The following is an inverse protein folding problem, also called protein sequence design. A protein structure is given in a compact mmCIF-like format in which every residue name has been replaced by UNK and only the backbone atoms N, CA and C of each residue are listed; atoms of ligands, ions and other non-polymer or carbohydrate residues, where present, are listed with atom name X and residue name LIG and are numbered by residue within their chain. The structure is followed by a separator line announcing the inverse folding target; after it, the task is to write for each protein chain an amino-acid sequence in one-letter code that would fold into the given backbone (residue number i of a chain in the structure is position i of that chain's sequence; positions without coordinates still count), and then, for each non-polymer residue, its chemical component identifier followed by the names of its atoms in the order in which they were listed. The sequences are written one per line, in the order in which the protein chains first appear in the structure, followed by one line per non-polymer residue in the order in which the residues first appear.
data_IF_990001025405
#
_entry.id   IF_990001025405
#
_cell.length_a   1.000
_cell.length_b   1.000
_cell.length_c   1.000
_cell.angle_alpha   90.00
_cell.angle_beta   90.00
_cell.angle_gamma   90.00
#
_symmetry.space_group_name_H-M   'P 1'
#
loop_
_entity.id
_entity.type
_entity.pdbx_description
1 polymer ?
#
# COMPACT_ATOMS: atom_id res chain seq x y z
N UNK A 1 -7.42 21.91 -12.74
CA UNK A 1 -6.85 22.46 -11.18
C UNK A 1 -6.10 21.16 -11.30
N UNK A 2 -4.46 22.05 -11.15
CA UNK A 2 -3.74 21.48 -10.84
C UNK A 2 -4.03 20.71 -9.62
N UNK A 3 -4.48 19.64 -9.29
CA UNK A 3 -4.56 18.94 -7.64
C UNK A 3 -2.80 18.41 -7.33
N UNK A 4 -2.52 19.88 -6.09
CA UNK A 4 -0.95 19.07 -5.52
C UNK A 4 -1.58 17.56 -4.88
N UNK A 5 -0.51 17.06 -5.15
CA UNK A 5 -0.48 15.63 -4.38
C UNK A 5 -0.16 15.92 -2.87
N UNK A 6 -0.84 15.26 -1.90
CA UNK A 6 -0.87 15.39 -0.57
C UNK A 6 -0.90 14.35 0.02
N UNK A 7 -0.29 14.66 1.10
CA UNK A 7 0.55 13.72 2.45
C UNK A 7 -0.72 13.90 2.98
N UNK A 8 -1.13 12.65 3.66
CA UNK A 8 -2.12 12.65 4.27
C UNK A 8 -1.91 10.94 5.27
N UNK A 9 -2.27 10.55 6.31
CA UNK A 9 -2.78 9.41 6.93
C UNK A 9 -3.52 8.08 5.82
N UNK A 10 -3.09 7.04 6.06
CA UNK A 10 -3.86 5.91 5.67
C UNK A 10 -5.78 6.03 6.04
N UNK A 11 -5.93 6.78 7.39
CA UNK A 11 -7.25 6.86 7.97
C UNK A 11 -8.34 8.07 6.99
N UNK A 12 -6.98 9.45 6.91
CA UNK A 12 -7.81 10.18 6.59
C UNK A 12 -8.22 9.96 4.64
N UNK A 13 -7.05 9.34 3.92
CA UNK A 13 -7.30 8.48 2.72
C UNK A 13 -8.13 7.80 2.52
N UNK A 14 -8.44 6.88 3.30
CA UNK A 14 -9.40 6.07 3.27
C UNK A 14 -10.87 6.70 3.46
N UNK A 15 -10.80 7.41 4.66
CA UNK A 15 -12.15 8.33 5.12
C UNK A 15 -12.90 9.03 3.88
N UNK A 16 -12.03 9.31 2.94
CA UNK A 16 -12.50 9.89 1.32
C UNK A 16 -13.48 9.32 1.05
N UNK A 17 -14.63 8.77 0.95
CA UNK A 17 -15.06 7.66 0.48
C UNK A 17 -16.00 8.40 -0.77
N UNK A 18 -16.16 9.81 -0.87
CA UNK A 18 -16.75 10.80 -2.39
C UNK A 18 -16.09 10.43 -3.34
N UNK A 19 -14.65 9.63 -3.12
CA UNK A 19 -13.65 9.36 -4.25
C UNK A 19 -13.65 8.00 -4.50
N UNK A 20 -13.90 7.43 -5.83
CA UNK A 20 -13.39 5.88 -6.07
C UNK A 20 -12.31 5.89 -6.26
N UNK A 21 -11.97 4.23 -5.96
CA UNK A 21 -10.09 4.17 -5.93
C UNK A 21 -10.38 2.98 -7.10
N UNK A 22 -9.07 1.98 -7.48
CA UNK A 22 -9.08 0.61 -8.61
C UNK A 22 -9.76 -0.43 -7.49
N UNK A 23 -9.72 -0.42 -6.02
CA UNK A 23 -10.02 -0.91 -5.33
C UNK A 23 -11.93 -1.49 -5.38
N UNK A 24 -12.03 -0.17 -5.56
CA UNK A 24 -14.02 0.41 -5.32
C UNK A 24 -14.34 -0.18 -6.82
N UNK A 25 -13.10 0.72 -7.94
CA UNK A 25 -13.93 -0.28 -9.49
C UNK A 25 -14.15 -1.70 -9.62
N UNK A 26 -13.03 -2.37 -8.77
CA UNK A 26 -12.66 -3.91 -9.04
C UNK A 26 -14.03 -4.52 -8.13
N UNK A 27 -14.42 -3.99 -7.09
CA UNK A 27 -15.47 -4.47 -6.40
C UNK A 27 -17.05 -4.54 -7.21
N UNK A 28 -16.90 -3.02 -7.28
CA UNK A 28 -18.46 -2.87 -8.93
C UNK A 28 -18.29 -3.87 -10.13
N UNK A 29 -17.59 -4.46 -10.38
CA UNK A 29 -16.73 -5.33 -11.86
C UNK A 29 -16.96 -6.34 -11.12
N UNK A 30 -16.66 -6.77 -9.90
CA UNK A 30 -17.11 -8.41 -9.37
C UNK A 30 -18.97 -8.72 -8.69
N UNK A 31 -19.12 -7.54 -8.48
CA UNK A 31 -20.90 -7.53 -7.66
C UNK A 31 -20.92 -6.28 -6.81
N UNK A 32 -21.78 -5.52 -7.54
CA UNK A 32 -22.54 -4.25 -7.35
C UNK A 32 -23.33 -3.79 -6.16
N UNK A 33 -23.90 -4.63 -5.75
CA UNK A 33 -24.46 -5.09 -4.29
C UNK A 33 -23.32 -5.59 -3.49
N UNK A 34 -22.35 -6.17 -3.52
CA UNK A 34 -21.26 -6.02 -2.44
C UNK A 34 -20.73 -4.87 -2.21
N UNK A 35 -20.19 -4.16 -3.34
CA UNK A 35 -19.77 -2.66 -3.73
C UNK A 35 -20.51 -2.03 -2.74
N UNK A 36 -21.93 -1.61 -2.75
CA UNK A 36 -22.75 -1.10 -1.90
C UNK A 36 -22.77 -1.38 -0.16
N UNK A 37 -22.84 -2.58 -0.24
CA UNK A 37 -22.96 -2.99 1.45
C UNK A 37 -20.99 -2.49 1.85
N UNK A 38 -20.06 -2.57 1.22
CA UNK A 38 -19.20 -2.43 1.55
C UNK A 38 -18.77 -1.03 1.54
N UNK A 39 -19.69 -0.31 1.30
CA UNK A 39 -19.49 1.39 1.80
C UNK A 39 -20.20 1.47 2.85
N UNK A 40 -20.83 1.04 3.49
CA UNK A 40 -21.48 1.53 4.67
C UNK A 40 -21.07 0.03 6.13
N UNK A 41 -20.53 -0.64 5.86
CA UNK A 41 -19.82 -1.85 6.44
C UNK A 41 -18.80 -1.17 7.18
N UNK A 42 -18.39 -1.25 8.37
CA UNK A 42 -17.21 -1.49 8.70
C UNK A 42 -15.98 -2.60 8.61
N UNK A 43 -14.76 -1.87 7.89
CA UNK A 43 -13.65 -2.66 7.55
C UNK A 43 -12.60 -3.19 8.78
N UNK A 44 -12.73 -4.55 8.96
CA UNK A 44 -11.84 -5.24 9.82
C UNK A 44 -10.68 -5.85 9.05
N UNK A 45 -9.57 -4.80 9.08
CA UNK A 45 -8.28 -5.84 8.57
C UNK A 45 -8.00 -6.97 9.02
N UNK A 46 -7.53 -7.84 7.87
CA UNK A 46 -7.27 -9.05 7.72
C UNK A 46 -5.83 -9.30 8.55
N UNK A 47 -5.45 -10.26 9.12
CA UNK A 47 -3.71 -10.49 9.29
C UNK A 47 -3.14 -10.28 7.75
N UNK A 48 -3.36 -10.86 6.44
CA UNK A 48 -2.54 -10.63 5.56
C UNK A 48 -2.42 -9.42 5.18
N UNK A 49 -3.72 -8.19 5.46
CA UNK A 49 -3.38 -6.95 5.23
C UNK A 49 -2.54 -6.47 6.32
N UNK A 50 -2.58 -6.43 7.10
CA UNK A 50 -1.86 -6.06 8.38
C UNK A 50 -0.27 -6.34 8.01
N UNK A 51 0.02 -7.82 7.38
CA UNK A 51 1.53 -8.45 7.04
C UNK A 51 1.81 -7.23 5.59
N UNK A 52 1.05 -6.99 5.14
CA UNK A 52 1.01 -6.29 3.71
C UNK A 52 1.45 -4.96 4.42
N UNK A 53 0.60 -4.43 4.71
CA UNK A 53 0.77 -3.22 5.60
C UNK A 53 2.39 -2.98 6.38
N UNK A 54 2.66 -3.84 7.08
CA UNK A 54 4.08 -3.90 7.71
C UNK A 54 5.55 -3.99 6.71
N UNK A 55 5.18 -5.21 5.84
CA UNK A 55 6.63 -5.33 4.51
C UNK A 55 5.62 -3.57 3.49
N UNK A 56 4.84 -2.79 3.30
CA UNK A 56 5.47 -1.55 2.52
C UNK A 56 5.54 -0.66 3.69
N UNK A 57 5.58 -0.74 4.72
CA UNK A 57 6.12 0.31 5.63
C UNK A 57 7.54 -0.21 5.85
N UNK A 58 7.97 -1.43 6.07
CA UNK A 58 9.58 -1.79 5.73
C UNK A 58 10.21 -1.38 4.71
N UNK A 59 9.55 -1.83 3.32
CA UNK A 59 10.27 -0.79 1.79
C UNK A 59 10.07 0.39 1.35
N UNK A 60 9.11 1.02 2.08
CA UNK A 60 9.00 2.47 1.82
C UNK A 60 9.45 3.79 2.48
N UNK A 61 9.00 2.93 3.79
CA UNK A 61 9.29 4.13 5.22
C UNK A 61 9.98 3.39 6.30
N UNK A 62 11.34 3.26 5.73
CA UNK A 62 12.00 2.37 6.79
C UNK A 62 12.08 2.66 8.79
N UNK A 63 11.88 4.30 8.37
CA UNK A 63 12.32 4.90 9.84
C UNK A 63 11.15 4.59 10.55
N UNK A 64 9.61 4.92 9.68
CA UNK A 64 8.44 4.74 10.43
C UNK A 64 8.33 3.30 10.81
N UNK A 65 8.76 2.31 10.42
CA UNK A 65 8.50 0.71 10.67
C UNK A 65 9.23 0.77 11.95
N UNK A 66 10.49 1.40 12.21
CA UNK A 66 11.51 0.83 13.46
C UNK A 66 10.72 1.42 14.76
N UNK A 67 9.75 2.57 14.33
CA UNK A 67 8.75 3.20 15.21
C UNK A 67 7.71 2.68 15.75
N UNK A 68 6.99 1.78 14.94
CA UNK A 68 5.86 1.34 14.74
C UNK A 68 5.80 -0.46 15.12
N UNK A 69 6.67 -0.98 14.64
CA UNK A 69 6.65 -2.32 14.93
C UNK A 69 7.89 -3.18 15.46
N UNK A 70 7.65 -4.40 15.99
CA UNK A 70 8.80 -4.99 16.26
C UNK A 70 8.39 -6.65 16.25
N UNK A 71 9.95 -7.24 16.43
CA UNK A 71 9.32 -8.78 16.33
C UNK A 71 9.44 -9.37 17.77
N UNK A 72 8.65 -10.39 17.65
CA UNK A 72 8.59 -11.60 19.28
C UNK A 72 9.92 -11.94 19.23
N UNK A 73 10.21 -12.15 20.28
CA UNK A 73 11.38 -12.82 20.51
C UNK A 73 11.11 -14.70 20.92
N UNK A 74 12.21 -15.10 19.67
CA UNK A 74 11.25 -16.84 18.72
C UNK A 74 11.23 -17.79 20.25
N UNK A 75 11.24 -17.66 21.05
CA UNK A 75 11.04 -18.41 23.09
C UNK A 75 10.21 -17.46 23.80
N UNK A 76 9.24 -16.60 22.91
CA UNK A 76 8.33 -15.60 23.81
C UNK A 76 6.95 -16.84 24.19
N UNK A 77 7.10 -16.61 25.44
CA UNK A 77 5.53 -16.99 26.19
C UNK A 77 4.96 -15.95 27.40
N UNK A 78 4.21 -15.19 27.07
CA UNK A 78 3.36 -14.71 27.37
C UNK A 78 3.02 -14.38 28.91
N UNK A 79 3.41 -15.52 29.14
CA UNK A 79 2.42 -16.28 30.73
C UNK A 79 4.12 -16.29 32.00
N UNK A 80 5.19 -16.12 31.37
CA UNK A 80 6.12 -15.75 32.38
C UNK A 80 6.75 -14.42 32.74
N UNK A 81 7.23 -14.02 33.58
CA UNK A 81 7.35 -13.39 34.15
C UNK A 81 8.24 -12.44 32.91
N UNK A 82 9.34 -12.83 32.80
CA UNK A 82 10.07 -11.91 31.28
C UNK A 82 8.66 -11.21 30.05
N UNK A 83 7.84 -12.75 29.26
CA UNK A 83 7.05 -12.37 29.02
C UNK A 83 5.66 -11.19 28.78
N UNK A 84 5.53 -11.18 30.24
CA UNK A 84 4.90 -9.78 30.92
C UNK A 84 5.81 -8.59 30.59
N UNK A 85 6.97 -8.43 30.91
CA UNK A 85 7.40 -7.75 31.27
C UNK A 85 7.70 -6.78 29.74
N UNK A 86 8.49 -7.76 28.65
CA UNK A 86 8.37 -7.56 27.46
C UNK A 86 6.99 -7.25 26.85
N UNK A 87 6.13 -7.75 26.84
CA UNK A 87 4.78 -6.90 26.52
C UNK A 87 4.77 -5.76 27.20
N UNK A 88 5.01 -5.20 28.18
CA UNK A 88 4.39 -4.12 28.97
C UNK A 88 5.51 -2.85 28.30
N UNK A 89 6.87 -3.45 27.92
CA UNK A 89 8.19 -2.46 26.53
C UNK A 89 7.43 -2.17 25.63
N UNK A 90 7.10 -3.02 25.04
CA UNK A 90 6.70 -3.33 23.24
C UNK A 90 5.12 -3.07 23.17
N UNK A 91 4.23 -3.52 24.10
CA UNK A 91 3.05 -4.00 24.29
C UNK A 91 2.17 -2.98 23.15
N UNK A 92 2.69 -1.24 23.20
CA UNK A 92 2.29 -0.12 21.97
C UNK A 92 2.37 -0.27 20.55
N UNK A 93 3.61 -1.18 20.38
CA UNK A 93 3.61 -1.24 18.86
C UNK A 93 3.29 -2.03 18.00
N UNK A 94 2.93 -2.81 17.22
CA UNK A 94 2.77 -3.87 16.05
C UNK A 94 3.30 -5.09 16.49
N UNK A 95 2.93 -6.38 17.02
CA UNK A 95 3.54 -7.12 17.32
C UNK A 95 3.69 -8.20 15.89
N UNK A 96 5.21 -8.33 15.49
CA UNK A 96 5.07 -9.26 13.99
C UNK A 96 5.78 -10.54 15.22
N UNK A 97 5.31 -11.52 14.38
CA UNK A 97 5.64 -12.80 14.74
C UNK A 97 7.62 -13.06 14.42
N UNK A 98 8.03 -13.90 15.22
CA UNK A 98 9.62 -13.93 15.41
C UNK A 98 10.53 -14.42 13.68
N UNK A 99 9.44 -15.18 12.86
CA UNK A 99 9.95 -15.39 11.39
C UNK A 99 9.70 -14.39 10.68
N UNK A 100 9.16 -13.31 11.02
CA UNK A 100 8.71 -12.30 9.94
C UNK A 100 10.29 -11.40 9.83
N UNK A 101 11.18 -11.46 10.76
CA UNK A 101 12.64 -10.70 10.75
C UNK A 101 13.62 -11.35 9.81
N UNK A 102 13.59 -12.43 9.86
CA UNK A 102 14.19 -13.25 8.57
C UNK A 102 13.69 -13.20 7.28
N UNK A 103 12.27 -13.39 7.22
CA UNK A 103 11.64 -13.21 6.12
C UNK A 103 11.68 -11.70 5.38
N UNK A 104 11.62 -10.58 6.32
CA UNK A 104 11.82 -9.20 5.44
C UNK A 104 13.18 -9.08 5.25
N UNK A 105 14.42 -9.38 5.89
CA UNK A 105 15.76 -9.52 5.54
C UNK A 105 15.78 -10.27 4.32
N UNK A 106 15.36 -11.35 4.33
CA UNK A 106 15.36 -12.04 2.49
C UNK A 106 14.53 -11.45 1.64
N UNK A 107 13.48 -10.90 1.68
CA UNK A 107 12.83 -10.08 0.98
C UNK A 107 13.66 -8.81 0.28
N UNK A 108 14.58 -8.05 1.14
CA UNK A 108 15.35 -7.12 0.95
C UNK A 108 16.59 -7.52 -0.02
N UNK A 109 16.96 -8.63 0.93
CA UNK A 109 17.89 -9.08 -0.45
C UNK A 109 17.66 -8.75 -1.98
N UNK A 110 16.31 -10.38 -2.07
CA UNK A 110 15.45 -10.49 -3.24
C UNK A 110 15.43 -8.99 -3.89
N UNK A 111 14.90 -8.26 -3.19
CA UNK A 111 14.59 -6.75 -3.24
C UNK A 111 15.40 -6.36 -4.57
N UNK A 112 16.52 -5.58 -3.21
CA UNK A 112 17.95 -5.02 -4.29
C UNK A 112 18.33 -5.67 -4.68
N UNK A 113 18.37 -7.14 -5.20
CA UNK A 113 18.96 -7.96 -6.76
C UNK A 113 18.39 -7.71 -7.64
N UNK A 114 16.94 -6.54 -7.77
CA UNK A 114 15.66 -6.71 -8.80
C UNK A 114 15.91 -5.48 -8.98
N UNK A 115 15.05 -5.16 -10.29
CA UNK A 115 14.95 -3.75 -10.89
C UNK A 115 13.99 -2.94 -9.69
N UNK A 116 13.36 -3.41 -8.99
CA UNK A 116 12.63 -3.07 -8.28
C UNK A 116 13.21 -2.11 -7.15
N UNK A 117 14.74 -1.95 -7.19
CA UNK A 117 15.69 -1.14 -6.47
C UNK A 117 15.29 -0.01 -6.60
N UNK A 118 14.64 0.66 -7.95
CA UNK A 118 14.79 2.05 -8.77
C UNK A 118 14.29 2.74 -7.37
N UNK A 119 13.21 2.33 -6.30
CA UNK A 119 12.69 3.37 -5.71
C UNK A 119 13.74 2.87 -4.65
N UNK A 120 14.92 3.11 -4.62
CA UNK A 120 16.39 3.72 -3.91
C UNK A 120 17.39 4.31 -4.23
N UNK A 121 17.17 4.08 -6.02
CA UNK A 121 18.53 4.16 -6.32
C UNK A 121 18.00 5.81 -6.90
N UNK A 122 16.61 5.97 -7.38
CA UNK A 122 15.90 7.00 -7.88
C UNK A 122 15.17 8.29 -6.47
N UNK A 123 15.24 9.53 -7.09
CA UNK A 123 14.64 10.03 -6.12
C UNK A 123 13.02 10.08 -6.24
N UNK A 124 12.17 9.88 -5.56
CA UNK A 124 10.94 9.92 -5.73
C UNK A 124 10.47 10.16 -4.26
N UNK A 125 8.73 9.98 -4.18
CA UNK A 125 8.00 10.20 -2.66
C UNK A 125 7.05 8.74 -2.79
N UNK A 126 7.00 8.57 -1.73
CA UNK A 126 6.13 7.52 -1.10
C UNK A 126 4.69 7.56 -0.82
N UNK A 127 3.79 7.08 -1.11
CA UNK A 127 2.53 7.49 -0.68
C UNK A 127 1.71 8.55 -0.64
N UNK A 128 1.94 9.18 -1.64
CA UNK A 128 1.24 10.51 -2.21
C UNK A 128 -0.49 10.34 -2.56
N UNK A 129 -1.12 10.98 -2.47
CA UNK A 129 -2.66 10.50 -2.28
C UNK A 129 -2.52 11.45 -3.48
N UNK A 130 -3.46 11.11 -4.46
CA UNK A 130 -4.04 12.06 -5.88
C UNK A 130 -5.41 12.00 -5.78
N UNK A 131 -5.78 12.70 -6.20
CA UNK A 131 -7.88 12.97 -6.33
C UNK A 131 -7.82 14.03 -7.61
N UNK A 132 -8.74 13.03 -8.37
CA UNK A 132 -9.63 14.11 -9.62
C UNK A 132 -10.89 14.04 -9.53
N UNK A 133 -11.47 15.75 -9.74
CA UNK A 133 -12.79 15.90 -9.16
C UNK A 133 -14.13 15.00 -10.38
N UNK A 134 -13.41 14.91 -11.60
CA UNK A 134 -13.96 14.56 -12.65
C UNK A 134 -12.73 13.21 -13.56
N UNK A 135 -13.22 12.56 -13.34
CA UNK A 135 -12.25 11.02 -14.60
C UNK A 135 -13.36 10.57 -15.37
N UNK A 136 -14.10 11.55 -15.86
CA UNK A 136 -15.20 11.26 -16.60
C UNK A 136 -16.54 10.59 -15.87
N UNK A 137 -16.77 11.59 -15.37
CA UNK A 137 -17.96 11.78 -14.52
C UNK A 137 -17.90 11.18 -13.18
N UNK A 138 -17.13 10.74 -12.80
CA UNK A 138 -16.69 10.25 -10.96
C UNK A 138 -15.68 10.93 -10.74
N UNK A 139 -15.53 11.54 -9.61
CA UNK A 139 -14.69 11.75 -8.87
C UNK A 139 -13.68 10.47 -8.18
N UNK A 140 -12.38 10.26 -8.28
CA UNK A 140 -11.66 9.50 -8.23
C UNK A 140 -9.97 9.65 -7.55
N UNK A 141 -9.50 8.91 -6.77
CA UNK A 141 -8.54 8.68 -5.93
C UNK A 141 -7.27 7.79 -6.29
N UNK A 142 -6.57 7.93 -5.98
CA UNK A 142 -5.02 6.78 -6.64
C UNK A 142 -4.45 7.45 -5.35
N UNK A 143 -3.31 6.35 -4.82
CA UNK A 143 -2.01 6.59 -4.02
C UNK A 143 -1.39 5.55 -4.22
N UNK A 144 -0.20 5.90 -5.27
CA UNK A 144 0.97 4.66 -5.36
C UNK A 144 1.90 4.63 -4.29
N UNK A 145 2.01 3.58 -3.88
CA UNK A 145 3.43 3.06 -2.86
C UNK A 145 4.46 3.82 -3.09
N UNK A 146 5.32 4.24 -4.62
CA UNK A 146 6.47 5.27 -4.42
C UNK A 146 5.79 5.94 -5.99
N UNK A 147 6.60 7.18 -6.56
CA UNK A 147 6.27 7.57 -7.27
C UNK A 147 8.13 7.77 -7.38
N UNK A 148 8.72 8.35 -8.67
CA UNK A 148 9.47 9.44 -8.93
C UNK A 148 9.57 10.71 -9.20
N UNK A 149 10.73 11.54 -8.82
CA UNK A 149 10.12 12.80 -8.78
C UNK A 149 10.05 13.61 -10.01
N UNK A 150 10.06 12.92 -11.16
CA UNK A 150 10.10 13.08 -12.25
C UNK A 150 8.84 12.41 -12.64
N UNK A 151 7.96 11.98 -12.09
CA UNK A 151 6.34 11.27 -12.20
C UNK A 151 6.72 10.55 -13.75
N UNK A 152 7.64 9.71 -14.65
CA UNK A 152 7.66 8.92 -15.23
C UNK A 152 7.57 7.98 -14.75
N UNK A 153 7.78 7.26 -13.15
CA UNK A 153 8.19 6.34 -12.82
C UNK A 153 7.05 5.58 -11.79
N UNK A 154 6.18 4.63 -11.70
CA UNK A 154 5.29 4.85 -10.59
C UNK A 154 5.30 3.17 -10.33
N UNK A 155 5.70 3.02 -8.99
CA UNK A 155 5.79 1.62 -8.03
C UNK A 155 4.87 1.50 -7.49
N UNK A 156 4.28 0.33 -7.50
CA UNK A 156 3.09 -0.51 -6.61
C UNK A 156 3.66 -2.15 -5.79
N UNK A 157 4.03 -1.86 -5.05
CA UNK A 157 4.86 -2.84 -4.16
C UNK A 157 3.58 -4.42 -4.00
N UNK A 158 3.82 -5.03 -4.10
CA UNK A 158 2.56 -6.65 -4.06
C UNK A 158 3.74 -7.69 -3.28
N UNK A 159 2.93 -8.24 -2.11
CA UNK A 159 3.66 -9.22 -1.20
C UNK A 159 2.80 -10.43 -2.09
N UNK A 160 3.27 -11.90 -1.96
CA UNK A 160 2.58 -12.90 -2.89
C UNK A 160 3.56 -13.82 -1.97
N UNK A 161 3.03 -15.19 -2.21
CA UNK A 161 3.29 -16.67 -1.91
C UNK A 161 3.82 -17.37 -2.61
N UNK A 162 3.76 -16.67 -4.32
CA UNK A 162 4.56 -17.00 -5.19
C UNK A 162 4.93 -15.56 -6.14
N UNK A 163 6.18 -15.40 -6.10
CA UNK A 163 6.45 -14.48 -7.08
C UNK A 163 7.14 -14.79 -8.44
N UNK A 164 7.23 -16.45 -8.63
CA UNK A 164 7.37 -16.51 -9.81
C UNK A 164 6.70 -15.93 -10.64
N UNK A 165 7.16 -15.98 -12.28
CA UNK A 165 6.58 -14.90 -13.23
C UNK A 165 4.92 -15.82 -13.59
N UNK A 166 4.89 -17.45 -13.01
CA UNK A 166 3.53 -18.23 -13.67
C UNK A 166 2.57 -17.41 -12.43
N UNK A 167 3.41 -17.07 -11.27
CA UNK A 167 2.67 -16.94 -9.53
C UNK A 167 1.98 -15.64 -10.01
N UNK A 168 2.86 -14.59 -10.46
CA UNK A 168 2.71 -13.56 -10.45
C UNK A 168 1.11 -13.17 -11.36
N UNK A 169 1.55 -13.77 -12.68
CA UNK A 169 0.67 -13.54 -13.42
C UNK A 169 -0.88 -14.10 -13.15
N UNK A 170 -1.09 -15.29 -12.50
CA UNK A 170 -2.20 -15.85 -11.58
C UNK A 170 -2.80 -14.46 -10.76
N UNK A 171 -1.38 -13.60 -10.35
CA UNK A 171 -2.36 -13.13 -8.91
C UNK A 171 -2.61 -11.38 -9.67
N UNK A 172 -2.06 -11.26 -10.84
CA UNK A 172 -2.29 -9.96 -11.43
C UNK A 172 -3.97 -10.16 -12.20
N UNK A 173 -4.10 -11.49 -13.05
CA UNK A 173 -6.31 -11.84 -12.65
C UNK A 173 -6.63 -11.74 -11.83
N UNK A 174 -6.28 -12.39 -10.68
CA UNK A 174 -6.92 -12.95 -9.39
C UNK A 174 -7.26 -11.41 -8.47
N UNK A 175 -6.59 -10.68 -8.27
CA UNK A 175 -6.33 -9.00 -7.53
C UNK A 175 -6.42 -8.11 -8.67
N UNK A 176 -6.86 -8.07 -9.64
CA UNK A 176 -6.77 -6.89 -10.47
C UNK A 176 -5.76 -5.91 -10.61
N UNK A 177 -4.34 -6.52 -10.74
CA UNK A 177 -3.46 -5.44 -10.57
C UNK A 177 -3.44 -4.71 -12.08
N UNK A 178 -3.75 -5.10 -13.29
CA UNK A 178 -3.78 -4.10 -14.36
C UNK A 178 -4.75 -3.33 -14.57
N UNK A 179 -5.60 -3.45 -13.44
CA UNK A 179 -6.93 -2.63 -13.43
C UNK A 179 -6.70 -1.36 -12.45
N UNK A 180 -5.74 -1.28 -11.14
CA UNK A 180 -5.09 -0.60 -10.51
C UNK A 180 -4.26 0.28 -11.54
N UNK A 181 -3.33 -0.62 -12.32
CA UNK A 181 -2.83 0.15 -13.17
C UNK A 181 -3.13 1.40 -14.42
N UNK A 182 -3.73 0.92 -14.67
CA UNK A 182 -5.09 1.42 -15.39
C UNK A 182 -5.67 2.59 -14.86
N UNK A 183 -5.90 2.66 -13.44
CA UNK A 183 -6.46 3.03 -12.85
C UNK A 183 -5.50 4.74 -12.50
N UNK A 184 -4.92 3.84 -11.92
CA UNK A 184 -3.58 5.26 -11.49
C UNK A 184 -2.82 6.06 -12.52
N UNK A 185 -2.39 5.22 -13.88
CA UNK A 185 -2.22 5.82 -14.98
C UNK A 185 -3.46 7.11 -15.38
N UNK A 186 -4.57 6.47 -14.92
CA UNK A 186 -5.60 8.14 -15.69
C UNK A 186 -6.02 8.56 -14.68
N UNK A 187 -5.65 8.57 -13.70
CA UNK A 187 -5.61 9.22 -12.35
C UNK A 187 -4.22 10.68 -12.46
N UNK A 188 -3.55 10.02 -12.35
CA UNK A 188 -1.83 10.72 -12.71
C UNK A 188 -2.29 11.96 -14.03
N UNK A 189 -2.36 11.16 -15.32
CA UNK A 189 -2.78 11.60 -16.50
C UNK A 189 -3.66 12.91 -16.27
N UNK A 190 -4.60 12.50 -15.65
CA UNK A 190 -5.93 13.94 -15.58
C UNK A 190 -5.42 15.32 -14.56
N UNK A 191 -4.37 14.72 -13.69
CA UNK A 191 -3.94 15.49 -12.85
C UNK A 191 -2.92 16.19 -13.33
N UNK A 192 -2.02 15.92 -14.69
CA UNK A 192 -0.99 16.85 -15.72
C UNK A 192 -1.83 17.73 -16.91
N UNK A 193 -2.66 16.90 -17.55
CA UNK A 193 -3.28 17.91 -18.30
C UNK A 193 -4.22 18.76 -18.15
N UNK A 194 -4.26 19.14 -16.90
CA UNK A 194 -5.12 20.47 -16.02
C UNK A 194 -4.21 21.31 -15.82
N UNK A 195 -2.65 20.89 -16.09
CA UNK A 195 -1.67 21.91 -16.05
C UNK A 195 -1.29 22.74 -16.96
N UNK A 196 -1.85 22.05 -18.21
CA UNK A 196 -1.13 22.70 -19.76
C UNK A 196 -2.30 23.77 -20.01
N UNK A 197 -3.73 23.68 -19.91
CA UNK A 197 -4.48 24.51 -20.25
C UNK A 197 -4.63 26.02 -19.51
N UNK A 198 -3.66 26.28 -18.82
CA UNK A 198 -3.52 27.47 -18.03
C UNK A 198 -2.31 28.31 -18.52
N UNK A 199 -1.58 28.69 -20.12
CA UNK A 199 -1.11 29.28 -20.91
C UNK A 199 -1.98 30.07 -21.73
#
# INVERSE_FOLDING_TARGET
MIYKPLVMSNEEYHGKTKYESSSTIRKVLTSPKKYLYDKTAESVPTKAMEEGTAVHTFFLENELFKNRYCFKPKAFNGRTKEGKQWMEEHGHLNILAAEWEENLIHMNHSFLDSPAKIIYDKKGLTELSFFSEDLGGIKAKCRPDWISSDAHTVVDLKTTQDASPKGFQKSIGQFGYHIQASWYMRCLLYTSDAADDTC
#
